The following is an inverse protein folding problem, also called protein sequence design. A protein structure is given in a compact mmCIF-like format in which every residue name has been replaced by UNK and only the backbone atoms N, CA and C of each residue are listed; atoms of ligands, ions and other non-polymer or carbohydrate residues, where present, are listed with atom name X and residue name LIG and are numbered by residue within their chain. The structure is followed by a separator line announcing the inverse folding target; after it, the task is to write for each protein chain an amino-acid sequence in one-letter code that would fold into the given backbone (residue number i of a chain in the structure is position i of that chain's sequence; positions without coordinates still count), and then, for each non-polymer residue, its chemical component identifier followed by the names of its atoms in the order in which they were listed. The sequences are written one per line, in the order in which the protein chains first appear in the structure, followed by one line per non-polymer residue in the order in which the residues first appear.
data_IF_504211540438
#
_entry.id   IF_504211540438
#
_cell.length_a   1.000
_cell.length_b   1.000
_cell.length_c   1.000
_cell.angle_alpha   90.00
_cell.angle_beta   90.00
_cell.angle_gamma   90.00
#
_symmetry.space_group_name_H-M   'P 1'
#
loop_
_entity.id
_entity.type
_entity.pdbx_description
1 polymer ?
#
# COMPACT_ATOMS: atom_id res chain seq x y z
N UNK A 1 -0.23 -10.88 0.29
CA UNK A 1 0.20 -11.79 0.28
C UNK A 1 0.90 -12.48 1.34
N UNK A 2 1.31 -14.04 1.22
CA UNK A 2 1.57 -14.77 2.75
C UNK A 2 2.75 -14.14 3.16
N UNK A 3 3.70 -13.57 2.35
CA UNK A 3 4.92 -12.96 2.58
C UNK A 3 4.50 -11.49 3.24
N UNK A 4 3.90 -10.47 2.75
CA UNK A 4 3.18 -9.40 3.56
C UNK A 4 2.57 -9.52 5.17
N UNK A 5 1.74 -10.54 5.53
CA UNK A 5 1.21 -11.10 6.13
C UNK A 5 2.96 -11.63 7.40
N UNK A 6 3.74 -12.48 7.16
CA UNK A 6 4.98 -12.66 7.51
C UNK A 6 5.35 -11.56 8.18
N UNK A 7 6.03 -10.27 7.47
CA UNK A 7 6.45 -9.73 7.80
C UNK A 7 5.40 -9.07 8.22
N UNK A 8 4.33 -8.38 8.49
CA UNK A 8 3.30 -7.36 9.39
C UNK A 8 3.15 -8.26 10.59
N UNK A 9 3.28 -9.76 11.00
CA UNK A 9 3.27 -10.12 12.02
C UNK A 9 4.66 -10.21 12.65
N UNK A 10 5.65 -10.58 12.42
CA UNK A 10 7.43 -10.37 13.15
C UNK A 10 7.44 -8.62 13.34
N UNK A 11 7.07 -8.02 12.29
CA UNK A 11 6.68 -6.53 13.26
C UNK A 11 5.74 -6.57 14.54
N UNK A 12 4.98 -6.72 14.02
CA UNK A 12 3.97 -6.49 15.05
C UNK A 12 4.30 -7.12 16.46
N UNK A 13 4.94 -8.07 16.76
CA UNK A 13 5.09 -8.69 17.62
C UNK A 13 6.85 -8.10 18.27
N UNK A 14 7.39 -7.83 17.92
CA UNK A 14 8.88 -7.25 17.79
C UNK A 14 8.25 -5.70 18.44
N UNK A 15 7.70 -4.44 17.19
CA UNK A 15 6.81 -3.29 17.71
C UNK A 15 6.23 -3.33 19.28
N UNK A 16 5.27 -4.08 19.37
CA UNK A 16 4.86 -4.37 20.56
C UNK A 16 5.15 -4.52 22.04
N UNK A 17 6.65 -5.38 21.71
CA UNK A 17 7.94 -5.55 22.82
C UNK A 17 8.73 -4.37 22.87
N UNK A 18 9.59 -3.98 21.91
CA UNK A 18 9.75 -2.27 21.67
C UNK A 18 9.01 -1.22 22.52
N UNK A 19 7.70 -1.01 21.97
CA UNK A 19 6.94 -0.40 23.06
C UNK A 19 6.92 -0.47 24.50
N UNK A 20 6.65 -1.31 24.89
CA UNK A 20 7.38 -1.54 26.28
C UNK A 20 8.64 -1.62 27.07
N UNK A 21 9.51 -1.56 25.91
CA UNK A 21 10.87 -1.70 26.63
C UNK A 21 11.81 -0.02 26.31
N UNK A 22 11.79 0.33 24.84
CA UNK A 22 12.19 1.61 25.05
C UNK A 22 11.16 2.55 23.58
N UNK A 23 10.61 3.44 23.65
CA UNK A 23 9.51 3.93 22.53
C UNK A 23 10.84 4.47 21.35
N UNK A 24 11.69 5.03 21.53
CA UNK A 24 12.90 4.81 20.45
C UNK A 24 13.32 3.83 19.49
N UNK A 25 13.07 2.79 20.14
CA UNK A 25 13.20 1.24 19.52
C UNK A 25 12.38 1.22 18.53
N UNK A 26 11.57 1.89 18.74
CA UNK A 26 10.02 1.82 18.03
C UNK A 26 10.02 2.43 16.83
N UNK A 27 10.53 4.03 17.12
CA UNK A 27 10.71 4.64 15.29
C UNK A 27 11.67 4.06 15.15
N UNK A 28 12.96 3.72 15.51
CA UNK A 28 13.91 2.99 14.63
C UNK A 28 13.67 1.77 13.95
N UNK A 29 13.12 1.07 14.42
CA UNK A 29 11.98 -0.04 13.67
C UNK A 29 11.01 0.10 12.68
N UNK A 30 10.38 1.04 12.74
CA UNK A 30 9.60 1.54 11.38
C UNK A 30 10.25 2.35 10.50
N UNK A 31 11.54 3.04 10.90
CA UNK A 31 12.26 3.90 10.24
C UNK A 31 13.23 2.54 9.15
N UNK A 32 13.84 1.96 9.80
CA UNK A 32 14.35 0.07 8.90
C UNK A 32 13.34 -0.40 8.02
N UNK A 33 12.47 -0.71 8.54
CA UNK A 33 11.28 -1.18 7.74
C UNK A 33 10.93 -0.34 6.41
N UNK A 34 10.27 0.76 6.91
CA UNK A 34 10.78 1.68 5.94
C UNK A 34 11.63 1.83 4.41
N UNK A 35 13.05 1.95 5.04
CA UNK A 35 14.11 2.25 4.28
C UNK A 35 14.45 0.69 3.30
N UNK A 36 13.88 -0.57 3.89
CA UNK A 36 13.46 -1.81 3.47
C UNK A 36 12.88 -1.69 2.62
N UNK A 37 11.28 -1.32 2.62
CA UNK A 37 10.20 -1.33 1.94
C UNK A 37 10.23 -0.63 0.76
N UNK A 38 10.25 0.30 1.23
CA UNK A 38 10.68 1.37 -0.16
C UNK A 38 11.09 1.01 -1.40
N UNK A 39 12.26 0.67 -1.47
CA UNK A 39 13.20 0.36 -2.52
C UNK A 39 12.17 -0.84 -3.08
N UNK A 40 11.90 -1.77 -2.47
CA UNK A 40 11.17 -2.88 -3.35
C UNK A 40 9.91 -2.48 -3.74
N UNK A 41 8.58 -1.98 -2.76
CA UNK A 41 7.75 -0.80 -3.70
C UNK A 41 7.91 -0.05 -5.06
N UNK A 42 9.08 0.49 -5.05
CA UNK A 42 9.16 1.12 -6.22
C UNK A 42 9.67 0.11 -7.31
N UNK A 43 10.53 -0.86 -6.81
CA UNK A 43 11.05 -2.13 -7.78
C UNK A 43 9.79 -2.86 -8.43
N UNK A 44 8.83 -3.02 -7.92
CA UNK A 44 7.78 -3.87 -7.94
C UNK A 44 6.57 -2.88 -8.82
N UNK A 45 6.32 -1.35 -8.13
CA UNK A 45 5.98 -0.55 -9.51
C UNK A 45 6.62 -0.29 -10.72
N UNK A 46 8.22 -0.24 -10.83
CA UNK A 46 8.74 -0.18 -12.37
C UNK A 46 8.29 -1.58 -13.05
N UNK A 47 8.77 -2.51 -12.34
CA UNK A 47 8.33 -3.42 -12.88
C UNK A 47 6.55 -3.81 -13.49
N UNK A 48 5.64 -3.25 -12.78
CA UNK A 48 4.24 -3.61 -12.78
C UNK A 48 3.93 -2.80 -14.06
N UNK A 49 4.71 -1.35 -13.72
CA UNK A 49 3.97 -0.46 -15.19
C UNK A 49 4.76 -0.94 -16.18
N UNK A 50 6.28 -0.89 -16.34
CA UNK A 50 6.67 -1.49 -17.88
C UNK A 50 6.54 -3.26 -18.10
N UNK A 51 6.96 -3.94 -17.59
CA UNK A 51 7.29 -4.79 -17.89
C UNK A 51 5.75 -5.91 -17.89
N UNK A 52 4.59 -5.90 -16.93
CA UNK A 52 3.28 -6.58 -17.26
C UNK A 52 2.68 -6.82 -18.61
N UNK A 53 2.58 -5.73 -19.54
CA UNK A 53 2.01 -6.57 -20.78
C UNK A 53 2.68 -7.08 -21.43
N UNK A 54 4.52 -6.95 -21.86
CA UNK A 54 5.22 -7.75 -22.38
C UNK A 54 4.95 -9.21 -21.61
N UNK A 55 5.41 -9.14 -20.67
CA UNK A 55 5.37 -10.28 -19.90
C UNK A 55 4.23 -11.67 -20.04
N UNK A 56 2.64 -11.09 -19.64
CA UNK A 56 1.66 -11.66 -19.59
C UNK A 56 1.24 -12.08 -21.69
N UNK A 57 1.69 -10.97 -22.23
CA UNK A 57 1.87 -11.99 -23.67
C UNK A 57 2.86 -12.88 -23.85
N UNK A 58 3.76 -13.05 -22.94
CA UNK A 58 5.77 -13.68 -23.39
C UNK A 58 4.73 -15.33 -22.57
N UNK A 59 4.37 -15.00 -21.66
CA UNK A 59 3.83 -16.39 -20.62
C UNK A 59 3.09 -16.96 -21.34
N UNK A 60 1.34 -16.12 -21.51
CA UNK A 60 0.38 -16.52 -21.95
C UNK A 60 -0.42 -16.76 -23.31
N UNK A 61 0.62 -15.81 -24.20
CA UNK A 61 0.20 -15.56 -25.63
C UNK A 61 -0.62 -14.33 -25.95
N UNK A 62 -0.56 -13.77 -27.14
CA UNK A 62 -1.19 -12.37 -27.54
C UNK A 62 -2.45 -12.16 -26.93
N UNK A 63 -3.13 -13.23 -26.75
CA UNK A 63 -5.00 -13.05 -26.00
C UNK A 63 -4.77 -12.06 -24.82
N UNK A 64 -3.50 -12.03 -23.91
CA UNK A 64 -3.67 -12.21 -22.74
C UNK A 64 -2.76 -10.96 -22.56
N UNK A 65 -2.42 -9.96 -23.79
CA UNK A 65 -2.02 -8.38 -23.42
C UNK A 65 -3.16 -7.92 -22.72
N UNK A 66 -4.81 -7.42 -22.84
CA UNK A 66 -5.79 -7.17 -21.79
C UNK A 66 -5.22 -7.57 -20.77
N UNK A 67 -4.78 -8.35 -20.20
CA UNK A 67 -4.45 -8.88 -18.88
C UNK A 67 -3.50 -7.73 -18.22
N UNK A 68 -2.14 -8.06 -19.11
CA UNK A 68 -1.34 -6.93 -18.86
C UNK A 68 -1.08 -5.83 -18.53
N UNK A 69 -2.02 -5.22 -19.49
CA UNK A 69 -2.72 -3.76 -19.75
C UNK A 69 -3.64 -3.72 -17.83
N UNK A 70 -4.46 -4.16 -17.35
CA UNK A 70 -4.95 -4.39 -16.19
C UNK A 70 -3.93 -4.46 -15.26
N UNK A 71 -3.00 -5.64 -15.19
CA UNK A 71 -1.86 -5.49 -14.33
C UNK A 71 -1.11 -4.04 -14.02
N UNK A 72 -0.93 -3.88 -15.44
CA UNK A 72 -0.21 -2.37 -15.32
C UNK A 72 -0.67 -1.12 -14.70
N UNK A 73 -1.98 -1.68 -15.02
CA UNK A 73 -2.79 -0.04 -14.35
C UNK A 73 -2.79 -0.26 -12.75
N UNK A 74 -3.32 -1.77 -12.19
CA UNK A 74 -2.90 -1.95 -10.89
C UNK A 74 -1.85 -1.38 -10.21
N UNK A 75 -0.55 -1.49 -10.55
CA UNK A 75 0.71 -1.70 -10.04
C UNK A 75 0.74 -0.87 -9.08
N UNK A 76 0.52 0.67 -9.35
CA UNK A 76 0.76 1.80 -8.56
C UNK A 76 -0.39 1.94 -6.59
N UNK A 77 -1.59 0.72 -7.12
CA UNK A 77 -1.90 0.59 -5.96
C UNK A 77 -1.25 -0.44 -4.98
N UNK A 78 -1.20 -1.51 -5.74
CA UNK A 78 -0.27 -2.41 -5.22
C UNK A 78 1.12 -2.44 -4.44
N UNK A 79 1.82 -1.63 -5.38
CA UNK A 79 3.54 -1.26 -4.73
C UNK A 79 3.02 -0.12 -3.43
N UNK A 80 1.98 0.68 -3.27
CA UNK A 80 1.88 1.70 -2.23
C UNK A 80 1.16 0.72 -1.18
N UNK A 81 0.32 -0.23 -1.34
CA UNK A 81 -0.24 -1.01 -0.04
C UNK A 81 1.12 -2.26 -0.10
N UNK A 82 2.09 -2.63 -0.86
CA UNK A 82 3.18 -3.61 -0.37
C UNK A 82 3.94 -2.48 0.70
N UNK A 83 4.15 -1.26 0.35
CA UNK A 83 4.87 -0.66 2.13
C UNK A 83 3.82 -0.27 2.76
N UNK A 84 2.86 0.52 2.91
CA UNK A 84 2.02 0.62 3.83
C UNK A 84 1.50 -0.61 4.83
N UNK A 85 1.16 -1.60 3.62
CA UNK A 85 0.72 -2.75 4.63
C UNK A 85 1.57 -3.13 6.10
N UNK A 86 2.63 -3.21 6.04
CA UNK A 86 3.74 -3.67 7.50
C UNK A 86 3.69 -2.66 8.26
N UNK A 87 3.47 -1.26 7.75
CA UNK A 87 3.74 0.02 8.37
C UNK A 87 2.43 0.38 9.17
N UNK A 88 1.23 0.02 8.64
CA UNK A 88 0.12 -0.12 9.58
C UNK A 88 0.13 -0.45 10.49
N UNK A 89 0.89 -1.45 10.91
CA UNK A 89 0.55 -2.67 12.59
C UNK A 89 1.66 -1.57 13.10
N UNK A 90 2.06 -0.09 12.93
CA UNK A 90 2.61 0.95 13.97
C UNK A 90 1.31 1.46 14.87
N UNK A 91 0.50 1.45 13.85
CA UNK A 91 -1.03 2.28 14.19
C UNK A 91 -1.47 1.44 15.29
N UNK A 92 -1.75 0.38 15.06
CA UNK A 92 -2.24 -1.15 15.87
C UNK A 92 -1.76 -0.93 17.36
N UNK A 93 -0.12 -1.45 17.25
CA UNK A 93 0.49 -1.01 18.04
C UNK A 93 0.58 0.37 19.17
N UNK A 94 0.44 1.27 18.51
CA UNK A 94 0.23 2.50 19.29
C UNK A 94 -0.91 2.72 19.83
N UNK A 95 -1.75 2.21 19.46
CA UNK A 95 -3.92 2.02 19.89
C UNK A 95 -4.35 3.50 18.90
N UNK A 96 -3.51 3.70 18.02
CA UNK A 96 -4.09 4.67 17.14
C UNK A 96 -5.47 4.50 16.09
N UNK A 97 -6.70 3.70 16.78
CA UNK A 97 -7.28 2.69 15.97
C UNK A 97 -8.71 3.87 15.58
N UNK A 98 -8.92 5.00 15.87
CA UNK A 98 -9.73 5.64 15.19
C UNK A 98 -9.03 6.19 14.11
N UNK A 99 -8.20 6.60 13.95
CA UNK A 99 -6.95 6.83 12.81
C UNK A 99 -6.68 5.80 11.90
N UNK A 100 -6.67 4.56 12.24
CA UNK A 100 -6.90 3.36 11.06
C UNK A 100 -8.38 3.30 10.66
N UNK A 101 -9.30 3.27 11.79
CA UNK A 101 -11.01 3.14 11.20
C UNK A 101 -10.88 4.03 10.42
N UNK A 102 -10.99 5.38 10.54
CA UNK A 102 -11.03 6.38 9.15
C UNK A 102 -10.16 6.26 7.91
N UNK A 103 -8.98 5.68 8.10
CA UNK A 103 -8.22 5.72 6.75
C UNK A 103 -8.75 4.06 6.16
N UNK A 104 -9.63 3.59 6.77
CA UNK A 104 -9.83 2.01 6.16
C UNK A 104 -11.89 2.70 5.40
N UNK A 105 -12.17 3.52 6.02
CA UNK A 105 -13.16 4.29 5.89
C UNK A 105 -13.16 5.05 4.05
N UNK A 106 -11.72 5.67 4.69
CA UNK A 106 -11.75 6.61 3.59
C UNK A 106 -11.17 5.74 2.13
N UNK A 107 -10.59 4.74 1.89
CA UNK A 107 -9.96 3.57 1.32
C UNK A 107 -11.77 3.19 0.46
N UNK A 108 -12.43 2.99 1.21
CA UNK A 108 -13.91 2.09 0.73
C UNK A 108 -13.91 3.02 0.29
N UNK A 109 -14.62 4.85 0.70
CA UNK A 109 -15.12 5.84 0.37
C UNK A 109 -14.54 6.38 -0.93
N UNK A 110 -13.44 6.44 -1.55
CA UNK A 110 -12.31 6.45 -2.28
C UNK A 110 -13.31 5.57 -3.70
N UNK A 111 -12.87 3.91 -3.41
CA UNK A 111 -12.39 3.09 -4.03
C UNK A 111 -14.21 3.15 -4.70
N UNK A 112 -15.61 3.95 -4.03
CA UNK A 112 -17.11 3.45 -4.71
C UNK A 112 -16.76 4.78 -5.21
N UNK A 113 -16.18 5.71 -4.91
CA UNK A 113 -16.62 7.16 -5.93
C UNK A 113 -15.99 7.12 -6.70
N UNK A 114 -14.83 6.79 -7.32
CA UNK A 114 -14.28 6.09 -7.86
C UNK A 114 -14.84 5.21 -9.16
N UNK A 115 -15.43 4.13 -9.07
CA UNK A 115 -15.64 3.51 -9.32
C UNK A 115 -17.03 3.75 -10.41
N UNK A 116 -18.06 4.62 -8.83
CA UNK A 116 -19.32 4.95 -9.83
C UNK A 116 -19.23 6.29 -10.68
N UNK A 117 -18.03 6.98 -10.45
CA UNK A 117 -18.39 8.38 -11.31
C UNK A 117 -17.43 8.11 -12.61
N UNK A 118 -16.51 7.39 -12.67
CA UNK A 118 -15.61 7.34 -13.98
C UNK A 118 -16.39 6.48 -15.09
N UNK A 119 -16.77 5.74 -14.73
CA UNK A 119 -17.79 4.66 -15.45
C UNK A 119 -19.17 5.42 -16.29
N UNK A 120 -19.49 5.99 -15.38
CA UNK A 120 -20.86 6.99 -15.61
C UNK A 120 -20.40 8.07 -16.50
N UNK A 121 -19.63 8.72 -16.35
CA UNK A 121 -18.83 9.55 -17.43
C UNK A 121 -18.06 9.05 -18.70
N UNK A 122 -18.68 7.28 -18.80
CA UNK A 122 -18.40 7.57 -20.47
C UNK A 122 -17.24 6.94 -20.24
N UNK A 123 -15.95 6.84 -19.14
CA UNK A 123 -14.95 6.38 -19.68
C UNK A 123 -14.34 5.25 -19.44
N UNK A 124 -12.91 4.89 -20.67
CA UNK A 124 -12.92 3.19 -20.97
C UNK A 124 -12.60 2.49 -19.55
N UNK A 125 -12.73 1.39 -19.41
CA UNK A 125 -12.46 0.51 -18.42
C UNK A 125 -10.86 0.51 -17.40
N UNK A 126 -9.70 0.85 -18.53
CA UNK A 126 -8.46 1.15 -18.20
C UNK A 126 -8.60 2.46 -17.37
N UNK A 127 -9.17 3.74 -17.99
CA UNK A 127 -9.15 4.74 -17.53
C UNK A 127 -9.87 4.67 -15.65
N UNK A 128 -10.99 4.02 -15.34
CA UNK A 128 -11.13 3.85 -14.27
C UNK A 128 -9.83 2.79 -13.79
N UNK A 129 -9.48 2.12 -13.92
CA UNK A 129 -7.98 0.90 -13.07
C UNK A 129 -7.34 2.24 -12.87
N UNK A 130 -6.91 2.91 -13.01
CA UNK A 130 -5.79 3.59 -13.05
C UNK A 130 -6.19 4.71 -12.37
N UNK A 131 -7.79 5.61 -12.30
CA UNK A 131 -7.83 6.29 -11.46
C UNK A 131 -8.35 6.08 -9.67
N UNK A 132 -8.74 4.05 -10.15
CA UNK A 132 -8.45 3.84 -8.52
C UNK A 132 -7.46 3.25 -7.94
N UNK A 133 -6.58 3.16 -9.31
CA UNK A 133 -5.43 2.51 -8.61
C UNK A 133 -4.38 4.07 -8.11
N UNK A 134 -4.68 5.02 -8.49
CA UNK A 134 -3.76 6.48 -8.48
C UNK A 134 -4.42 6.73 -6.88
N UNK A 135 -5.91 7.25 -6.83
CA UNK A 135 -6.25 7.05 -5.54
C UNK A 135 -6.39 6.19 -4.48
N UNK A 136 -6.28 4.75 -4.62
CA UNK A 136 -5.70 4.07 -3.87
C UNK A 136 -4.28 4.35 -3.01
N UNK A 137 -3.20 4.50 -4.16
CA UNK A 137 -2.11 4.85 -3.63
C UNK A 137 -1.69 6.48 -3.62
N UNK A 138 -2.76 7.04 -3.58
CA UNK A 138 -2.77 8.16 -2.64
C UNK A 138 -2.95 8.07 -0.99
N UNK A 139 -4.08 7.31 -0.93
CA UNK A 139 -4.38 6.66 0.28
C UNK A 139 -3.61 5.86 1.01
N UNK A 140 -2.77 4.72 0.69
CA UNK A 140 -1.58 4.48 0.99
C UNK A 140 -0.42 5.21 1.89
N UNK A 141 -0.23 6.21 0.93
CA UNK A 141 0.85 7.25 1.28
C UNK A 141 0.73 8.34 2.51
N UNK A 142 -0.91 8.68 2.15
CA UNK A 142 -1.68 9.61 3.65
C UNK A 142 -1.64 8.22 4.77
N UNK A 143 -1.58 7.01 4.57
CA UNK A 143 -1.44 6.01 5.63
C UNK A 143 -0.13 6.01 6.15
N UNK A 144 0.73 5.76 5.72
CA UNK A 144 2.27 5.98 5.94
C UNK A 144 2.66 7.20 6.83
N UNK A 145 2.33 8.14 5.80
CA UNK A 145 2.35 9.75 6.80
C UNK A 145 1.72 9.99 8.41
N UNK A 146 0.31 9.38 8.30
CA UNK A 146 -0.23 9.52 9.44
C UNK A 146 0.60 8.25 10.64
N UNK A 147 1.08 7.10 10.30
CA UNK A 147 2.04 5.81 10.63
C UNK A 147 3.58 6.77 11.08
N UNK A 148 4.00 7.12 10.29
CA UNK A 148 4.98 8.30 10.71
C UNK A 148 5.04 9.15 11.59
N UNK A 149 3.79 10.14 11.91
CA UNK A 149 3.25 11.11 12.98
C UNK A 149 2.99 10.07 14.07
N UNK A 150 2.54 9.09 14.21
CA UNK A 150 2.05 8.28 15.00
C UNK A 150 3.54 8.26 16.20
N UNK A 151 4.54 7.57 15.35
CA UNK A 151 5.78 7.39 16.09
C UNK A 151 6.59 7.91 16.43
N UNK A 152 6.48 9.76 15.46
CA UNK A 152 7.21 10.51 16.41
C UNK A 152 6.55 11.15 17.84
N UNK A 153 4.95 10.95 17.74
CA UNK A 153 4.34 11.08 19.09
C UNK A 153 5.54 10.42 20.02
N UNK A 154 6.12 9.62 20.11
CA UNK A 154 6.75 9.35 21.05
C UNK A 154 7.46 9.19 21.88
N UNK A 155 8.27 10.63 21.25
CA UNK A 155 9.64 11.28 21.50
C UNK A 155 9.30 12.89 22.47
N UNK A 156 7.43 12.91 22.40
CA UNK A 156 7.52 14.11 23.41
C UNK A 156 7.08 13.94 24.72
#
# INVERSE_FOLDING_TARGET
SLLGLAVSNVLLGELAQAKLEDPRRCKRMFEEAFKSLVPIGLLLLVLGVTVSPAAFEVAFGTEWEGAGEVARAVSPAIAAAFVAGPLRMTLTVLEWYVASVLLDAARLVVTLVVAAVLPANGRTYLITLWGMSISLAVVYLVEILVSWRAVKTLET
#
